data_IF_585776879309
#
_entry.id   IF_585776879309
#
_cell.length_a   1.000
_cell.length_b   1.000
_cell.length_c   1.000
_cell.angle_alpha   90.00
_cell.angle_beta   90.00
_cell.angle_gamma   90.00
#
_symmetry.space_group_name_H-M   'P 1'
#
loop_
_entity.id
_entity.type
_entity.pdbx_description
1 polymer ?
#
# COMPACT_ATOMS: atom_id res chain seq x y z
N UNK A 1 9.49 -12.81 0.21
CA UNK A 1 7.79 -13.24 -0.07
C UNK A 1 7.04 -13.89 1.05
N UNK A 2 7.67 -14.54 1.66
CA UNK A 2 6.79 -16.14 2.33
C UNK A 2 5.63 -15.55 2.69
N UNK A 3 5.26 -14.77 3.85
CA UNK A 3 4.22 -14.13 4.47
C UNK A 3 2.99 -13.66 2.98
N UNK A 4 3.04 -12.89 2.02
CA UNK A 4 2.59 -13.24 0.56
C UNK A 4 2.07 -14.77 0.02
N UNK A 5 3.06 -15.08 -0.11
CA UNK A 5 2.90 -16.75 -0.43
C UNK A 5 1.93 -17.39 0.66
N UNK A 6 2.31 -17.23 1.84
CA UNK A 6 1.41 -17.95 2.83
C UNK A 6 0.22 -17.34 2.77
N UNK A 7 -0.70 -16.23 2.69
CA UNK A 7 -1.53 -16.04 2.92
C UNK A 7 -2.48 -15.39 0.95
N UNK A 8 -1.31 -16.15 0.27
CA UNK A 8 -1.90 -16.13 -1.42
C UNK A 8 -2.33 -14.77 -1.97
N UNK A 9 -1.30 -13.80 -1.00
CA UNK A 9 -1.85 -12.19 -1.56
C UNK A 9 -0.56 -11.64 -2.32
N UNK A 10 -0.85 -11.60 -4.09
CA UNK A 10 -0.27 -11.17 -4.74
C UNK A 10 0.17 -9.70 -5.15
N UNK A 11 -0.89 -8.94 -4.15
CA UNK A 11 -1.00 -7.21 -4.40
C UNK A 11 -0.24 -7.27 -3.73
N UNK A 12 0.85 -6.06 -3.04
CA UNK A 12 1.42 -5.56 -2.22
C UNK A 12 1.30 -3.94 -2.42
N UNK A 13 1.01 -3.27 -1.38
CA UNK A 13 0.71 -1.77 -1.33
C UNK A 13 1.84 -1.70 -0.52
N UNK A 14 2.32 -0.77 -1.02
CA UNK A 14 3.48 0.86 -0.39
C UNK A 14 3.05 1.63 0.24
N UNK A 15 3.11 2.45 1.73
CA UNK A 15 2.47 3.51 2.37
C UNK A 15 3.18 3.39 3.36
N UNK A 16 3.49 4.68 3.75
CA UNK A 16 3.68 5.43 5.07
C UNK A 16 5.12 6.56 4.49
N UNK A 17 5.86 7.53 5.01
CA UNK A 17 5.97 8.82 5.17
C UNK A 17 7.72 8.37 4.17
N UNK A 18 8.23 7.17 4.61
CA UNK A 18 9.46 6.25 4.34
C UNK A 18 9.50 6.68 3.21
N UNK A 19 8.62 6.12 2.30
CA UNK A 19 8.40 5.86 0.67
C UNK A 19 8.45 6.60 0.02
N UNK A 20 8.28 8.43 0.32
CA UNK A 20 8.70 9.33 0.07
C UNK A 20 10.29 9.52 -0.54
N UNK A 21 10.97 8.21 -0.07
CA UNK A 21 12.52 8.44 -0.66
C UNK A 21 12.02 7.52 -2.22
N UNK A 22 12.47 8.21 -2.89
CA UNK A 22 12.30 7.91 -4.47
C UNK A 22 13.21 6.81 -5.02
N UNK A 23 13.89 6.26 -4.14
CA UNK A 23 15.38 5.83 -4.58
C UNK A 23 14.90 4.23 -3.48
N UNK A 24 14.28 4.48 -2.64
CA UNK A 24 13.75 3.45 -2.03
C UNK A 24 12.74 2.81 -2.51
N UNK A 25 11.80 3.65 -2.74
CA UNK A 25 10.23 2.85 -3.22
C UNK A 25 10.83 2.13 -4.82
N UNK A 26 11.75 3.38 -5.44
CA UNK A 26 11.99 2.26 -7.16
C UNK A 26 12.14 0.97 -6.91
N UNK A 27 13.49 0.82 -5.93
CA UNK A 27 14.14 -0.41 -5.69
C UNK A 27 13.50 -1.26 -5.40
N UNK A 28 12.61 -0.85 -3.88
CA UNK A 28 11.49 -2.25 -3.77
C UNK A 28 10.57 -2.40 -4.57
N UNK A 29 10.27 -1.53 -5.58
CA UNK A 29 8.70 -1.81 -6.51
C UNK A 29 9.47 -2.52 -7.37
N UNK A 30 10.44 -2.36 -7.96
CA UNK A 30 11.79 -3.32 -8.88
C UNK A 30 11.95 -4.85 -8.39
N UNK A 31 12.17 -5.07 -6.85
CA UNK A 31 12.21 -5.99 -6.49
C UNK A 31 11.27 -7.29 -6.34
N UNK A 32 10.16 -6.28 -6.23
CA UNK A 32 8.91 -7.09 -5.90
C UNK A 32 8.52 -7.56 -7.06
N UNK A 33 8.58 -6.71 -7.66
CA UNK A 33 7.49 -7.16 -10.00
C UNK A 33 8.72 -8.34 -9.62
N UNK A 34 10.15 -8.43 -9.72
CA UNK A 34 10.82 -9.51 -10.31
C UNK A 34 10.45 -10.59 -9.49
N UNK A 35 10.10 -10.46 -8.37
CA UNK A 35 9.03 -12.09 -7.59
C UNK A 35 7.63 -11.75 -7.97
N UNK A 36 7.39 -11.40 -9.02
CA UNK A 36 6.28 -12.07 -9.39
C UNK A 36 4.97 -11.39 -8.98
N UNK A 37 4.93 -9.86 -8.20
CA UNK A 37 4.22 -9.78 -7.27
C UNK A 37 3.74 -7.72 -7.94
N UNK A 38 2.27 -8.08 -7.54
CA UNK A 38 1.65 -6.65 -8.30
C UNK A 38 1.90 -5.65 -7.22
N UNK A 39 2.48 -4.73 -7.66
CA UNK A 39 2.71 -3.36 -6.40
C UNK A 39 2.15 -2.12 -6.42
N UNK A 40 1.68 -1.84 -5.45
CA UNK A 40 0.87 -0.75 -5.24
C UNK A 40 1.57 0.74 -4.77
N UNK A 41 1.64 1.62 -4.98
CA UNK A 41 1.88 2.67 -4.18
C UNK A 41 0.89 4.06 -4.34
N UNK A 42 0.85 5.38 -3.56
CA UNK A 42 -0.05 6.15 -3.78
C UNK A 42 0.71 7.31 -5.10
N UNK A 43 0.82 7.70 -5.96
CA UNK A 43 1.23 8.52 -7.15
C UNK A 43 -0.13 10.04 -6.73
N UNK A 44 -0.94 9.85 -6.19
CA UNK A 44 -1.66 11.30 -6.37
C UNK A 44 -1.49 12.04 -4.74
N UNK A 45 -1.06 10.98 -3.64
CA UNK A 45 -1.55 11.34 -2.46
C UNK A 45 -0.23 11.12 -1.54
N UNK A 46 -0.47 11.98 -0.80
CA UNK A 46 0.65 12.22 0.55
C UNK A 46 0.93 10.79 1.03
N UNK A 47 2.22 10.82 0.73
CA UNK A 47 2.31 8.92 1.31
C UNK A 47 2.50 9.43 3.38
N UNK A 48 2.76 10.20 3.64
CA UNK A 48 2.67 10.79 5.20
C UNK A 48 0.81 11.14 5.75
N UNK A 49 1.25 12.01 6.98
CA UNK A 49 0.17 12.14 7.58
C UNK A 49 -1.13 12.98 7.33
N UNK A 50 -0.90 13.63 6.21
CA UNK A 50 -1.53 13.91 5.33
C UNK A 50 -2.40 13.46 4.79
N UNK A 51 -2.07 12.03 4.20
CA UNK A 51 -2.75 10.75 3.78
C UNK A 51 -3.20 9.97 4.66
N UNK A 52 -3.06 9.99 5.81
CA UNK A 52 -3.95 8.84 7.04
C UNK A 52 -5.45 9.30 7.19
N UNK A 53 -6.09 10.78 7.37
CA UNK A 53 -7.30 11.00 7.60
C UNK A 53 -8.18 10.48 5.99
N UNK A 54 -7.65 10.47 5.17
CA UNK A 54 -8.48 9.74 3.61
C UNK A 54 -8.17 8.51 4.04
N UNK A 55 -7.62 7.40 4.52
CA UNK A 55 -7.29 6.39 4.44
C UNK A 55 -8.22 5.61 5.94
N UNK A 56 -8.31 6.57 6.95
CA UNK A 56 -9.34 6.79 8.14
C UNK A 56 -10.64 6.94 7.66
N UNK A 57 -11.24 7.82 6.66
CA UNK A 57 -12.96 8.16 6.25
C UNK A 57 -12.78 6.85 5.55
N UNK A 58 -12.04 6.26 4.71
CA UNK A 58 -12.54 5.49 3.42
C UNK A 58 -13.07 4.20 3.95
N UNK A 59 -12.16 3.88 5.39
CA UNK A 59 -12.47 2.01 6.48
C UNK A 59 -13.79 2.77 7.11
N UNK A 60 -13.79 4.19 7.46
CA UNK A 60 -14.55 4.31 8.55
C UNK A 60 -16.31 3.99 7.95
N UNK A 61 -16.26 4.51 5.98
CA UNK A 61 -17.71 4.46 5.56
C UNK A 61 -17.44 3.37 5.12
N UNK A 62 -16.72 2.37 4.80
CA UNK A 62 -16.85 0.92 4.51
C UNK A 62 -17.20 0.00 5.36
N UNK A 63 -16.46 0.87 6.51
CA UNK A 63 -17.56 0.22 8.26
C UNK A 63 -19.03 -0.05 8.21
N UNK A 64 -19.08 1.18 8.16
CA UNK A 64 -20.79 1.60 8.25
C UNK A 64 -21.31 1.11 7.30
N UNK A 65 -21.38 1.15 5.95
CA UNK A 65 -21.68 0.28 4.94
C UNK A 65 -22.11 -1.20 5.52
N UNK A 66 -20.83 -1.58 5.86
CA UNK A 66 -21.15 -3.50 6.41
C UNK A 66 -22.04 -3.31 7.26
N UNK A 67 -22.58 -2.50 8.41
CA UNK A 67 -23.25 -2.53 9.49
C UNK A 67 -24.85 -1.73 8.78
N UNK A 68 -25.04 -1.74 7.82
CA UNK A 68 -26.16 -1.41 7.53
C UNK A 68 -26.84 -2.59 6.33
#
# INVERSE_FOLDING_TARGET
MKLADQTRTNTIVLSGGVFQNRLLLESVIEKLKLEGKTVLSAEKYLLNDGGIALGQTLVARLYIQKKI
#
